data_IF_426953478742
#
_entry.id   IF_426953478742
#
_cell.length_a   1.000
_cell.length_b   1.000
_cell.length_c   1.000
_cell.angle_alpha   90.00
_cell.angle_beta   90.00
_cell.angle_gamma   90.00
#
_symmetry.space_group_name_H-M   'P 1'
#
loop_
_entity.id
_entity.type
_entity.pdbx_description
1 polymer ?
#
# COMPACT_ATOMS: atom_id res chain seq x y z
N UNK A 1 -1.11 7.46 6.24
CA UNK A 1 -1.96 8.08 5.66
C UNK A 1 -1.61 9.77 5.37
N UNK A 2 -1.63 10.80 7.05
CA UNK A 2 -1.34 12.07 7.71
C UNK A 2 -0.32 12.47 6.20
N UNK A 3 0.56 11.95 6.08
CA UNK A 3 1.92 12.20 5.43
C UNK A 3 1.64 12.62 3.83
N UNK A 4 1.28 11.22 3.07
CA UNK A 4 0.38 11.06 1.83
C UNK A 4 -0.60 11.99 1.67
N UNK A 5 -1.07 12.53 2.47
CA UNK A 5 -2.25 13.52 2.36
C UNK A 5 -2.41 14.90 1.07
N UNK A 6 -1.64 15.49 1.23
CA UNK A 6 -1.30 16.40 0.45
C UNK A 6 -1.14 16.17 -1.32
N UNK A 7 -0.50 15.01 -1.27
CA UNK A 7 0.21 14.59 -2.13
C UNK A 7 -0.59 13.61 -3.05
N UNK A 8 -2.21 13.14 -2.70
CA UNK A 8 -3.06 12.04 -2.41
C UNK A 8 -4.37 13.22 -3.00
N UNK A 9 -4.01 14.48 -2.80
CA UNK A 9 -5.59 15.45 -2.63
C UNK A 9 -4.47 15.87 -4.37
N UNK A 10 -3.94 15.95 -4.30
CA UNK A 10 -3.01 17.01 -5.59
C UNK A 10 -2.83 15.51 -6.90
N UNK A 11 -3.46 14.73 -7.09
CA UNK A 11 -3.41 13.24 -7.65
C UNK A 11 -1.66 12.89 -7.89
N UNK A 12 -0.70 13.75 -7.04
CA UNK A 12 0.60 12.72 -7.26
C UNK A 12 0.97 11.38 -6.51
N UNK A 13 -0.18 11.19 -5.95
CA UNK A 13 -0.60 9.91 -5.52
C UNK A 13 -1.99 8.88 -5.53
N UNK A 14 -1.92 8.07 -6.11
CA UNK A 14 -2.67 7.13 -5.50
C UNK A 14 -3.17 6.04 -4.91
N UNK A 15 -3.62 5.57 -4.30
CA UNK A 15 -3.95 4.62 -3.18
C UNK A 15 -4.98 3.94 -3.73
N UNK A 16 -4.68 2.59 -3.45
CA UNK A 16 -5.91 1.32 -3.99
C UNK A 16 -5.68 0.34 -2.88
N UNK A 17 -6.80 0.54 -2.20
CA UNK A 17 -7.14 -0.32 -1.49
C UNK A 17 -7.13 -2.07 -1.24
N UNK A 18 -7.11 -2.98 -0.51
CA UNK A 18 -7.09 -3.97 -0.72
C UNK A 18 -7.91 -4.55 0.67
N UNK A 19 -9.08 -4.68 1.07
CA UNK A 19 -9.69 -4.66 2.57
C UNK A 19 -10.56 -6.31 2.16
N UNK A 20 -10.34 -6.85 2.55
CA UNK A 20 -10.92 -8.56 2.32
C UNK A 20 -11.75 -8.75 3.58
N UNK A 21 -11.55 -7.58 4.82
CA UNK A 21 -12.34 -7.60 5.69
C UNK A 21 -13.71 -6.40 5.80
N UNK A 22 -13.47 -5.76 4.85
CA UNK A 22 -14.30 -4.29 4.82
C UNK A 22 -14.26 -3.81 6.14
N UNK A 23 -13.64 -3.33 7.22
CA UNK A 23 -13.66 -3.25 8.56
C UNK A 23 -12.47 -1.79 8.54
N UNK A 24 -11.70 -2.04 8.43
CA UNK A 24 -10.63 -1.11 8.65
C UNK A 24 -10.47 0.20 7.85
N UNK A 25 -10.26 0.02 6.46
CA UNK A 25 -9.73 0.51 5.36
C UNK A 25 -11.13 1.28 4.81
N UNK A 26 -12.30 0.78 5.22
CA UNK A 26 -13.51 1.54 4.71
C UNK A 26 -13.70 2.87 5.45
N UNK A 27 -13.51 3.42 6.57
CA UNK A 27 -13.36 4.62 7.68
C UNK A 27 -12.35 6.17 6.71
N UNK A 28 -11.32 5.29 5.79
CA UNK A 28 -10.60 6.36 5.28
C UNK A 28 -10.86 5.78 3.76
N UNK A 29 -12.19 5.45 3.49
CA UNK A 29 -12.51 5.22 2.09
C UNK A 29 -12.09 6.12 0.84
N UNK A 30 -12.87 7.02 1.57
CA UNK A 30 -12.29 8.69 0.33
C UNK A 30 -11.11 8.85 0.02
N UNK A 31 -9.57 8.26 0.14
CA UNK A 31 -9.12 8.80 0.36
C UNK A 31 -7.86 7.82 -0.76
N UNK A 32 -8.48 6.77 -1.09
CA UNK A 32 -8.69 5.29 -2.40
C UNK A 32 -8.86 6.00 -3.42
N UNK A 33 -8.37 6.34 -4.43
CA UNK A 33 -8.73 5.79 -5.88
C UNK A 33 -9.58 4.50 -6.21
N UNK A 34 -9.29 3.73 -5.46
CA UNK A 34 -10.19 2.22 -5.24
C UNK A 34 -9.73 1.47 -4.19
N UNK A 35 -11.25 1.03 -3.86
CA UNK A 35 -10.74 0.05 -2.73
C UNK A 35 -11.41 -0.71 -2.96
N UNK A 36 -11.48 -1.85 -2.55
CA UNK A 36 -11.80 -3.15 -3.07
C UNK A 36 -12.25 -3.59 -1.36
N UNK A 37 -13.71 -4.05 -1.55
CA UNK A 37 -13.87 -4.81 -0.58
C UNK A 37 -14.73 -6.05 -0.65
N UNK A 38 -14.97 -7.28 -0.65
CA UNK A 38 -15.96 -8.03 -0.48
C UNK A 38 -17.07 -7.53 -0.86
N UNK A 39 -18.39 -8.15 -1.23
CA UNK A 39 -19.92 -7.54 -1.32
C UNK A 39 -20.36 -8.87 -1.15
N UNK A 40 -21.16 -9.16 0.39
CA UNK A 40 -21.43 -10.04 0.71
C UNK A 40 -20.80 -11.48 1.21
N UNK A 41 -21.03 -12.78 0.41
CA UNK A 41 -20.63 -13.76 0.41
C UNK A 41 -19.60 -14.13 -1.29
N UNK A 42 -19.49 -12.75 -1.90
CA UNK A 42 -18.40 -12.83 -3.18
C UNK A 42 -17.01 -13.19 -2.98
N UNK A 43 -16.34 -13.75 -3.44
CA UNK A 43 -14.91 -13.98 -3.58
C UNK A 43 -14.42 -12.83 -4.43
N UNK A 44 -13.32 -11.72 -3.79
CA UNK A 44 -13.23 -10.81 -4.23
C UNK A 44 -11.83 -11.14 -5.27
N UNK A 45 -11.45 -12.21 -5.44
CA UNK A 45 -9.86 -12.19 -5.99
C UNK A 45 -10.02 -12.06 -7.58
N UNK A 46 -10.86 -12.19 -8.38
CA UNK A 46 -11.11 -11.38 -10.13
C UNK A 46 -10.69 -9.92 -9.43
N UNK A 47 -11.64 -9.31 -8.82
CA UNK A 47 -10.83 -7.76 -9.07
C UNK A 47 -9.90 -7.53 -8.40
N UNK A 48 -9.32 -8.22 -7.42
CA UNK A 48 -7.87 -8.06 -7.40
C UNK A 48 -7.09 -8.41 -8.28
N UNK A 49 -7.08 -9.24 -9.06
CA UNK A 49 -5.90 -9.69 -9.88
C UNK A 49 -6.10 -8.54 -10.97
N UNK A 50 -7.52 -8.41 -11.02
CA UNK A 50 -7.28 -7.35 -12.48
C UNK A 50 -7.11 -6.20 -11.64
N UNK A 51 -7.52 -5.27 -10.60
CA UNK A 51 -6.57 -4.12 -10.42
C UNK A 51 -4.86 -4.72 -10.16
N UNK A 52 -4.29 -5.74 -9.96
CA UNK A 52 -2.88 -6.05 -9.58
C UNK A 52 -2.92 -5.94 -10.96
N UNK A 53 -2.84 -6.53 -12.07
CA UNK A 53 -2.46 -6.76 -13.22
C UNK A 53 -2.56 -5.24 -14.16
N UNK A 54 -3.68 -4.38 -13.90
CA UNK A 54 -3.56 -2.64 -14.19
C UNK A 54 -2.27 -2.40 -13.80
N UNK A 55 -2.06 -2.08 -12.36
CA UNK A 55 -1.10 -1.65 -11.63
C UNK A 55 0.55 -2.52 -12.07
N UNK A 56 0.43 -3.50 -12.55
CA UNK A 56 1.94 -4.33 -13.04
C UNK A 56 1.63 -3.39 -13.99
N UNK A 57 1.20 -3.60 -15.50
CA UNK A 57 1.32 -3.04 -16.35
C UNK A 57 1.43 -1.61 -16.42
N UNK A 58 1.09 -0.60 -15.70
CA UNK A 58 1.28 0.33 -15.80
C UNK A 58 3.22 0.42 -14.94
N UNK A 59 3.50 -0.50 -14.33
CA UNK A 59 4.96 -0.61 -13.88
C UNK A 59 5.63 -1.01 -15.04
N UNK A 60 4.89 -1.50 -15.85
CA UNK A 60 6.11 -2.34 -16.75
C UNK A 60 6.61 -1.36 -18.19
N UNK A 61 5.22 -0.93 -18.94
CA UNK A 61 5.08 0.28 -19.37
C UNK A 61 6.48 1.29 -19.07
N UNK A 62 6.22 2.25 -17.61
CA UNK A 62 6.94 3.05 -17.35
C UNK A 62 8.69 2.75 -17.00
N UNK A 63 8.55 0.83 -17.13
CA UNK A 63 9.84 0.61 -16.89
C UNK A 63 10.70 0.69 -18.10
N UNK A 64 9.90 0.31 -19.61
CA UNK A 64 10.16 0.27 -20.88
C UNK A 64 10.47 2.12 -21.13
N UNK A 65 9.63 2.40 -20.66
CA UNK A 65 9.92 4.30 -20.99
C UNK A 65 11.18 4.96 -20.13
N UNK A 66 11.62 4.77 -19.24
CA UNK A 66 12.61 4.71 -18.27
C UNK A 66 14.04 4.16 -19.08
N UNK A 67 14.44 2.73 -19.51
CA UNK A 67 14.96 1.88 -20.22
C UNK A 67 16.08 3.36 -20.49
N UNK A 68 16.96 3.67 -19.68
CA UNK A 68 18.31 4.42 -20.59
C UNK A 68 17.91 5.99 -20.15
N UNK A 69 16.99 6.53 -19.58
CA UNK A 69 16.49 7.77 -19.54
C UNK A 69 16.44 8.11 -18.46
N UNK A 70 16.03 7.55 -17.10
CA UNK A 70 15.69 7.32 -15.39
C UNK A 70 15.97 6.35 -14.94
N UNK A 71 16.38 6.46 -13.20
CA UNK A 71 16.42 5.06 -12.64
C UNK A 71 15.44 5.08 -11.32
N UNK A 72 14.28 6.84 -11.50
CA UNK A 72 13.25 6.71 -10.54
C UNK A 72 12.19 8.13 -11.03
N UNK A 73 11.00 7.23 -10.97
CA UNK A 73 9.74 8.11 -11.09
C UNK A 73 9.59 9.53 -10.25
N UNK A 74 9.61 10.50 -10.75
CA UNK A 74 9.63 11.37 -9.98
C UNK A 74 7.65 11.80 -9.79
N UNK A 75 6.55 11.51 -9.19
CA UNK A 75 5.44 11.41 -9.55
C UNK A 75 5.02 12.63 -10.04
N UNK A 76 3.99 13.53 -10.81
CA UNK A 76 3.43 14.20 -11.34
C UNK A 76 2.03 13.80 -11.10
N UNK A 77 1.00 14.72 -11.50
CA UNK A 77 -0.50 14.31 -11.50
C UNK A 77 -0.62 13.13 -12.61
N UNK A 78 0.09 13.51 -13.88
CA UNK A 78 -0.14 12.67 -15.07
C UNK A 78 0.79 11.36 -14.98
N UNK A 79 1.73 11.38 -13.80
CA UNK A 79 2.12 10.23 -14.17
C UNK A 79 2.44 10.22 -12.48
N UNK A 80 1.25 9.55 -11.55
CA UNK A 80 1.58 9.43 -10.19
C UNK A 80 1.88 7.92 -9.56
N UNK A 81 2.39 8.79 -8.47
CA UNK A 81 2.88 7.04 -7.51
C UNK A 81 1.43 6.54 -6.92
N UNK A 82 1.50 5.23 -7.17
CA UNK A 82 0.69 4.03 -6.67
C UNK A 82 1.24 3.87 -5.90
N UNK A 83 0.53 3.71 -4.37
CA UNK A 83 0.64 2.72 -3.63
C UNK A 83 -0.64 1.66 -3.44
N UNK A 84 -0.72 0.43 -3.08
CA UNK A 84 -1.16 -0.67 -2.57
C UNK A 84 -0.97 -0.66 -1.68
N UNK A 85 -2.34 -0.61 -0.95
CA UNK A 85 -2.33 -1.13 0.76
C UNK A 85 -3.19 -2.27 0.79
N UNK A 86 -2.54 -3.53 1.54
CA UNK A 86 -3.36 -4.10 1.70
C UNK A 86 -3.35 -4.27 3.21
N UNK A 87 -5.04 -4.69 3.41
CA UNK A 87 -4.93 -4.60 5.15
C UNK A 87 -4.80 -6.10 5.67
N UNK A 88 -5.28 -7.26 5.19
CA UNK A 88 -4.69 -8.61 5.60
C UNK A 88 -4.27 -9.02 4.71
N UNK A 89 -2.71 -9.29 4.79
CA UNK A 89 -1.61 -10.00 2.93
C UNK A 89 -2.38 -11.62 3.19
N UNK A 90 -2.64 -11.90 4.22
CA UNK A 90 -3.01 -13.61 4.33
C UNK A 90 -4.45 -14.04 3.24
N UNK A 91 -5.18 -12.89 3.75
CA UNK A 91 -6.81 -12.93 3.37
C UNK A 91 -6.98 -13.07 1.85
N UNK A 92 -6.18 -11.69 1.20
CA UNK A 92 -5.33 -12.01 -0.29
C UNK A 92 -4.71 -13.38 -0.97
N UNK A 93 -4.01 -13.54 -0.49
CA UNK A 93 -2.79 -14.62 -0.99
C UNK A 93 -2.74 -16.11 -0.82
N UNK A 94 -3.15 -16.39 0.44
CA UNK A 94 -3.87 -17.28 1.48
C UNK A 94 -5.15 -18.28 1.22
N UNK A 95 -6.26 -17.36 1.65
CA UNK A 95 -7.38 -17.59 1.78
C UNK A 95 -7.85 -17.81 0.62
N UNK A 96 -7.75 -17.70 -0.35
CA UNK A 96 -8.66 -17.71 -1.77
C UNK A 96 -8.39 -19.26 -2.07
N UNK A 97 -10.01 -18.89 -2.38
CA UNK A 97 -10.03 -20.77 -2.52
C UNK A 97 -9.71 -21.22 -3.60
N UNK A 98 -9.88 -20.47 -5.16
CA UNK A 98 -9.38 -20.89 -6.10
C UNK A 98 -8.19 -20.67 -6.51
N UNK A 99 -7.25 -21.95 -6.65
CA UNK A 99 -5.78 -21.96 -5.92
C UNK A 99 -5.07 -21.29 -7.18
N UNK A 100 -5.61 -21.64 -8.83
CA UNK A 100 -5.14 -20.88 -9.28
C UNK A 100 -4.95 -18.91 -9.34
N UNK A 101 -6.00 -18.57 -8.94
CA UNK A 101 -6.32 -17.23 -8.99
C UNK A 101 -5.29 -16.71 -7.47
N UNK A 102 -5.16 -17.79 -6.61
CA UNK A 102 -4.18 -17.08 -5.75
C UNK A 102 -2.41 -17.03 -6.10
N UNK A 103 -2.23 -18.17 -7.00
CA UNK A 103 -1.28 -18.57 -7.58
C UNK A 103 -0.92 -16.93 -8.59
N UNK A 104 -1.92 -16.82 -9.25
CA UNK A 104 -1.95 -15.53 -10.03
C UNK A 104 -1.34 -14.25 -9.47
N UNK A 105 -2.63 -14.57 -7.94
CA UNK A 105 -2.60 -12.97 -7.23
C UNK A 105 -0.57 -12.93 -6.78
N UNK A 106 -0.04 -14.44 -6.08
CA UNK A 106 1.31 -14.66 -5.73
C UNK A 106 2.13 -13.77 -7.22
N UNK A 107 2.13 -14.14 -8.02
CA UNK A 107 3.08 -14.00 -9.61
C UNK A 107 2.91 -12.32 -9.30
N UNK A 108 1.43 -11.74 -9.42
CA UNK A 108 1.67 -10.27 -9.73
C UNK A 108 2.07 -9.64 -8.70
N UNK A 109 2.14 -10.08 -7.65
CA UNK A 109 2.74 -9.14 -6.01
C UNK A 109 4.13 -9.50 -6.15
N UNK A 110 4.20 -10.50 -6.36
CA UNK A 110 5.82 -10.68 -6.26
C UNK A 110 6.64 -10.13 -7.68
N UNK A 111 5.75 -9.33 -9.09
CA UNK A 111 6.30 -9.02 -9.46
C UNK A 111 6.72 -7.46 -9.44
N UNK A 112 5.36 -6.60 -8.70
CA UNK A 112 5.26 -5.42 -8.22
C UNK A 112 6.19 -5.43 -7.24
N UNK A 113 6.54 -6.11 -5.83
CA UNK A 113 7.20 -6.13 -5.19
C UNK A 113 8.56 -6.24 -5.54
N UNK A 114 9.38 -7.08 -6.27
CA UNK A 114 10.64 -7.07 -6.84
C UNK A 114 11.10 -5.92 -7.92
N UNK A 115 10.36 -5.14 -8.45
CA UNK A 115 10.57 -4.33 -9.85
C UNK A 115 9.86 -3.14 -9.99
N UNK A 116 8.31 -2.48 -8.79
CA UNK A 116 8.17 -1.46 -8.63
C UNK A 116 8.30 0.17 -8.20
N UNK A 117 9.65 -0.38 -7.36
CA UNK A 117 10.29 1.13 -6.05
C UNK A 117 10.48 2.00 -7.81
N UNK A 118 11.26 1.45 -8.41
CA UNK A 118 11.69 2.50 -9.50
C UNK A 118 10.51 3.59 -10.58
N UNK A 119 9.56 2.30 -10.85
CA UNK A 119 8.43 2.81 -11.76
C UNK A 119 7.54 3.81 -10.60
N UNK A 120 7.53 3.60 -9.47
CA UNK A 120 6.38 4.09 -8.81
C UNK A 120 5.27 3.47 -8.84
N UNK A 121 5.66 1.94 -8.12
CA UNK A 121 3.99 1.16 -7.73
C UNK A 121 4.95 0.50 -6.77
N UNK A 122 3.84 1.22 -5.35
CA UNK A 122 4.81 0.43 -3.93
C UNK A 122 3.77 -0.06 -3.72
N UNK A 123 4.26 -1.34 -2.62
CA UNK A 123 3.14 -2.14 -1.64
C UNK A 123 3.37 -1.88 -0.26
N UNK A 124 2.20 -1.70 0.33
CA UNK A 124 2.30 -1.61 2.00
C UNK A 124 0.93 -2.69 2.13
N UNK A 125 1.59 -3.75 3.18
CA UNK A 125 0.54 -4.98 3.19
C UNK A 125 0.84 -5.00 5.00
N UNK A 126 -0.03 -5.26 5.87
CA UNK A 126 -0.12 -5.72 6.71
C UNK A 126 -0.26 -6.73 7.27
N UNK A 127 0.02 -8.03 8.07
CA UNK A 127 -0.74 -9.47 8.36
C UNK A 127 -0.18 -9.40 10.08
N UNK A 128 -1.43 -9.51 10.65
CA UNK A 128 -2.21 -10.08 11.95
C UNK A 128 -1.16 -10.81 12.69
N UNK A 129 -0.86 -12.15 11.88
CA UNK A 129 0.04 -13.24 12.37
C UNK A 129 0.59 -13.97 11.54
N UNK A 130 2.08 -13.93 12.17
CA UNK A 130 3.37 -14.24 11.31
C UNK A 130 3.34 -15.62 11.46
N UNK A 131 2.36 -16.24 10.67
CA UNK A 131 2.59 -18.00 10.60
C UNK A 131 3.28 -18.29 9.62
N UNK A 132 4.39 -19.25 9.83
CA UNK A 132 5.74 -19.44 9.33
C UNK A 132 5.25 -19.84 7.52
N UNK A 133 4.40 -20.46 7.08
CA UNK A 133 4.19 -21.17 6.42
C UNK A 133 2.55 -20.04 4.68
N UNK A 134 2.39 -19.13 5.21
CA UNK A 134 1.57 -18.64 4.84
C UNK A 134 1.51 -17.54 3.88
N UNK A 135 2.62 -17.00 3.85
CA UNK A 135 3.06 -15.77 2.78
C UNK A 135 4.41 -16.20 2.22
N UNK A 136 4.56 -16.46 0.68
CA UNK A 136 5.70 -16.67 -0.17
C UNK A 136 6.41 -15.34 -0.21
N UNK A 137 5.99 -14.21 -0.52
CA UNK A 137 6.19 -12.71 -0.84
C UNK A 137 6.97 -11.97 0.72
N UNK A 138 6.90 -12.48 1.61
CA UNK A 138 7.94 -12.01 2.74
C UNK A 138 8.94 -11.46 2.43
N UNK A 139 9.52 -12.30 1.66
CA UNK A 139 10.98 -11.93 1.49
C UNK A 139 11.39 -10.60 0.80
N UNK A 140 10.37 -10.67 -0.24
CA UNK A 140 10.67 -9.35 -1.28
C UNK A 140 10.16 -7.67 -0.18
N UNK A 141 9.96 -7.94 0.86
CA UNK A 141 9.55 -6.16 1.26
C UNK A 141 11.21 -5.88 2.13
N UNK A 142 11.20 -4.99 1.04
CA UNK A 142 12.49 -4.67 1.71
C UNK A 142 12.63 -3.61 3.09
N UNK A 143 11.63 -3.42 3.67
CA UNK A 143 11.22 -2.62 4.85
C UNK A 143 10.29 -3.49 5.89
N UNK A 144 10.08 -3.84 6.83
CA UNK A 144 9.63 -4.63 8.26
C UNK A 144 9.37 -3.92 8.80
N UNK A 145 8.05 -4.02 9.18
CA UNK A 145 7.70 -3.04 10.49
C UNK A 145 6.68 -4.08 11.70
N UNK A 146 7.70 -4.44 12.97
CA UNK A 146 6.69 -5.27 13.52
C UNK A 146 6.19 -4.47 15.01
N UNK A 147 4.89 -4.31 15.41
CA UNK A 147 4.55 -3.64 16.69
C UNK A 147 4.56 -4.90 17.47
N UNK A 148 4.15 -4.48 18.88
CA UNK A 148 4.04 -5.67 19.98
C UNK A 148 3.80 -7.07 19.27
N UNK A 149 4.37 -7.71 20.25
CA UNK A 149 4.71 -9.49 18.77
C UNK A 149 4.39 -10.58 20.68
N UNK A 150 3.26 -11.52 20.34
CA UNK A 150 3.05 -12.82 21.76
C UNK A 150 4.42 -13.30 22.29
N UNK A 151 5.10 -13.75 20.99
CA UNK A 151 6.43 -14.90 21.37
C UNK A 151 7.42 -14.35 20.89
N UNK A 152 8.71 -14.81 21.12
CA UNK A 152 9.96 -14.02 20.71
C UNK A 152 10.41 -14.86 19.20
N UNK A 153 9.58 -16.04 19.00
CA UNK A 153 9.69 -17.04 17.62
C UNK A 153 9.38 -15.81 16.58
N UNK A 154 8.37 -15.17 16.73
CA UNK A 154 7.58 -14.16 16.06
C UNK A 154 8.34 -13.21 15.19
N UNK A 155 9.39 -12.68 15.87
CA UNK A 155 10.09 -11.72 15.79
C UNK A 155 10.76 -12.32 14.44
N UNK A 156 11.38 -13.24 14.28
CA UNK A 156 12.63 -13.40 12.73
C UNK A 156 11.33 -13.60 11.72
N UNK A 157 10.37 -14.29 12.05
CA UNK A 157 9.03 -14.70 11.11
C UNK A 157 8.59 -13.47 10.76
N UNK A 158 8.66 -12.33 11.27
CA UNK A 158 8.10 -11.22 11.11
C UNK A 158 8.69 -9.53 10.06
N UNK A 159 10.02 -9.92 11.10
CA UNK A 159 11.04 -8.91 10.44
C UNK A 159 12.58 -10.07 9.75
N UNK A 160 12.75 -10.96 9.99
CA UNK A 160 13.29 -11.91 8.86
C UNK A 160 14.49 -12.58 10.03
N UNK A 161 15.43 -13.18 9.77
CA UNK A 161 16.35 -14.28 10.43
C UNK A 161 17.18 -13.54 11.51
N UNK A 162 17.19 -13.80 12.69
CA UNK A 162 18.30 -12.90 13.41
C UNK A 162 17.84 -11.29 14.27
N UNK A 163 16.77 -11.24 13.39
CA UNK A 163 16.31 -9.64 14.01
C UNK A 163 15.96 -9.62 15.23
N UNK A 164 15.15 -10.63 16.18
CA UNK A 164 15.56 -10.72 17.32
C UNK A 164 16.94 -10.37 18.19
N UNK A 165 17.80 -11.33 17.81
CA UNK A 165 19.26 -11.06 18.49
C UNK A 165 19.90 -9.86 17.77
N UNK A 166 19.71 -9.02 17.04
CA UNK A 166 20.06 -7.96 16.64
C UNK A 166 19.20 -6.84 17.49
N UNK A 167 18.21 -6.95 18.40
CA UNK A 167 17.92 -6.28 19.38
C UNK A 167 16.26 -5.94 18.80
N UNK A 168 15.56 -6.11 17.64
CA UNK A 168 14.23 -5.84 17.71
C UNK A 168 13.26 -6.94 18.88
N UNK A 169 13.38 -6.38 19.99
CA UNK A 169 12.60 -7.05 21.30
C UNK A 169 11.16 -6.49 20.85
N UNK A 170 10.23 -6.94 20.25
CA UNK A 170 8.84 -6.63 19.79
C UNK A 170 8.42 -7.31 20.64
N UNK A 171 8.58 -8.50 21.16
CA UNK A 171 7.99 -9.36 21.93
C UNK A 171 7.97 -8.89 23.42
N UNK A 172 8.99 -7.86 23.55
CA UNK A 172 9.03 -7.22 25.05
C UNK A 172 8.04 -5.89 24.82
N UNK A 173 7.83 -5.30 23.82
CA UNK A 173 6.94 -4.21 23.81
C UNK A 173 5.58 -4.69 24.71
N UNK A 174 6.32 -3.22 26.21
CA UNK A 174 4.75 -3.07 26.79
C UNK A 174 3.08 -2.75 26.38
N UNK A 175 2.80 -3.72 26.72
CA UNK A 175 0.89 -3.42 26.04
C UNK A 175 0.77 -2.19 26.23
N UNK A 176 0.90 -1.27 27.52
CA UNK A 176 0.33 0.11 27.88
C UNK A 176 1.15 1.12 26.83
N UNK A 177 2.16 0.62 26.00
CA UNK A 177 2.76 1.13 25.01
C UNK A 177 2.35 1.26 23.56
N UNK A 178 1.15 1.05 23.12
CA UNK A 178 0.18 1.15 22.04
C UNK A 178 1.61 1.74 20.95
N UNK A 179 1.45 1.71 19.87
CA UNK A 179 2.22 1.99 18.72
C UNK A 179 3.65 2.15 18.46
N UNK A 180 4.35 1.54 19.83
CA UNK A 180 5.95 1.28 19.74
C UNK A 180 5.98 0.60 18.10
N UNK A 181 6.89 0.47 17.50
CA UNK A 181 7.42 -0.74 16.71
C UNK A 181 8.87 -0.68 16.94
N UNK A 182 9.19 -1.79 16.11
CA UNK A 182 10.73 -1.83 15.39
C UNK A 182 10.51 -2.34 13.74
N UNK A 183 11.70 -1.25 13.21
CA UNK A 183 11.63 -1.46 11.86
C UNK A 183 13.02 -1.92 11.03
N UNK A 184 12.80 -2.68 10.32
CA UNK A 184 14.23 -3.03 9.74
C UNK A 184 13.83 -2.90 8.41
N UNK A 185 15.14 -1.86 7.29
CA UNK A 185 14.98 -1.36 6.33
C UNK A 185 16.18 -2.14 5.87
N UNK A 186 16.38 -3.39 4.21
CA UNK A 186 17.12 -3.69 3.57
C UNK A 186 18.31 -2.78 3.95
N UNK A 187 19.39 -3.45 3.96
CA UNK A 187 20.56 -2.73 3.81
C UNK A 187 21.58 -2.05 5.59
N UNK A 188 20.39 -1.84 6.38
CA UNK A 188 21.02 -1.24 7.60
C UNK A 188 21.12 -3.02 8.83
N UNK A 189 21.81 -2.73 9.44
CA UNK A 189 22.42 -3.56 10.32
C UNK A 189 21.32 -3.61 11.23
N UNK A 190 21.42 -2.74 12.24
CA UNK A 190 20.65 -2.24 13.54
C UNK A 190 18.94 -2.10 13.26
N UNK A 191 18.27 -3.23 13.83
CA UNK A 191 16.67 -2.58 13.64
C UNK A 191 16.83 -1.17 14.42
N UNK A 192 15.83 -0.05 14.05
CA UNK A 192 15.27 0.94 14.41
C UNK A 192 13.88 0.93 15.06
N UNK A 193 13.63 1.64 16.38
CA UNK A 193 12.50 1.76 17.45
C UNK A 193 12.16 2.98 17.03
N UNK A 194 10.68 2.47 16.73
CA UNK A 194 9.74 4.42 16.49
C UNK A 194 8.29 3.94 17.35
N UNK A 195 7.89 4.88 17.17
CA UNK A 195 6.69 5.07 18.07
C UNK A 195 5.55 5.87 17.01
N UNK A 196 4.43 4.81 16.47
CA UNK A 196 3.39 5.63 16.08
C UNK A 196 3.17 6.58 16.35
N UNK A 197 2.08 7.21 15.93
CA UNK A 197 1.00 8.69 16.50
C UNK A 197 -0.49 7.78 16.78
N UNK A 198 -0.98 8.18 17.81
CA UNK A 198 -2.29 7.82 17.27
C UNK A 198 -3.11 8.21 16.85
N UNK A 199 -3.95 7.96 15.95
CA UNK A 199 -5.29 8.53 15.34
C UNK A 199 -6.08 7.95 15.33
N UNK A 200 -7.77 8.92 16.09
CA UNK A 200 -8.37 7.97 16.17
C UNK A 200 -9.68 7.85 15.14
N UNK A 201 -10.64 7.32 15.13
CA UNK A 201 -11.76 7.22 14.28
C UNK A 201 -12.11 8.80 13.66
N UNK A 202 -12.09 9.28 14.32
CA UNK A 202 -12.95 11.23 13.80
C UNK A 202 -11.57 11.73 12.97
N UNK A 203 -10.23 11.52 13.68
CA UNK A 203 -9.52 12.17 12.94
C UNK A 203 -8.70 11.38 11.41
N UNK A 204 -9.33 10.39 11.82
CA UNK A 204 -8.96 9.36 10.34
C UNK A 204 -10.63 9.76 9.32
N UNK A 205 -11.21 10.05 9.72
CA UNK A 205 -12.76 10.47 8.52
C UNK A 205 -12.41 12.13 8.20
N UNK A 206 -11.92 13.12 9.36
CA UNK A 206 -11.56 14.13 9.06
C UNK A 206 -10.55 14.08 8.20
N UNK A 207 -9.35 13.68 7.98
CA UNK A 207 -8.18 13.47 7.29
C UNK A 207 -8.29 12.81 5.91
N UNK A 208 -9.50 12.10 6.05
CA UNK A 208 -10.04 11.44 4.70
C UNK A 208 -11.25 12.33 3.77
N UNK A 209 -11.39 13.45 4.48
CA UNK A 209 -12.41 14.64 4.42
C UNK A 209 -11.21 15.33 3.47
N UNK A 210 -10.37 15.70 3.86
CA UNK A 210 -9.68 16.75 3.54
C UNK A 210 -8.41 16.52 2.54
N UNK A 211 -8.35 15.15 2.33
CA UNK A 211 -7.40 15.06 1.47
C UNK A 211 -7.92 13.87 0.64
N UNK A 212 -9.56 14.13 0.26
CA UNK A 212 -10.01 13.01 -1.02
C UNK A 212 -8.57 13.85 -2.07
N UNK A 213 -8.88 12.74 -3.36
CA UNK A 213 -8.20 12.38 -4.03
C UNK A 213 -9.47 14.18 -5.24
N UNK A 214 -8.61 15.01 -5.34
CA UNK A 214 -9.25 16.17 -5.96
C UNK A 214 -10.30 15.36 -7.19
N UNK A 215 -10.57 15.77 -7.63
CA UNK A 215 -11.70 15.79 -8.97
C UNK A 215 -10.72 15.83 -10.21
N UNK A 216 -9.87 15.31 -10.95
CA UNK A 216 -9.46 15.94 -11.99
C UNK A 216 -10.76 16.79 -12.97
N UNK A 217 -10.59 18.26 -12.80
CA UNK A 217 -11.51 19.11 -13.05
C UNK A 217 -10.69 18.96 -14.32
N UNK A 218 -10.46 18.46 -15.47
CA UNK A 218 -10.56 18.69 -16.66
C UNK A 218 -11.49 19.95 -16.92
N UNK A 219 -10.85 21.20 -17.12
CA UNK A 219 -11.34 22.03 -17.51
C UNK A 219 -11.89 22.16 -18.50
N UNK A 220 -13.51 22.19 -18.48
CA UNK A 220 -14.07 22.47 -19.54
C UNK A 220 -13.90 22.98 -20.43
N UNK A 221 -13.08 23.58 -21.74
CA UNK A 221 -13.21 24.57 -22.65
C UNK A 221 -14.28 25.06 -22.12
N UNK A 222 -14.06 26.44 -21.83
CA UNK A 222 -14.65 27.82 -22.30
C UNK A 222 -14.46 28.37 -23.89
N UNK A 223 -15.49 28.55 -24.89
CA UNK A 223 -15.44 28.80 -25.84
C UNK A 223 -15.22 30.28 -25.79
N UNK A 224 -14.95 30.92 -26.93
CA UNK A 224 -14.68 32.55 -27.05
C UNK A 224 -16.08 33.26 -26.99
N UNK A 225 -16.34 33.73 -26.54
CA UNK A 225 -17.32 34.97 -27.34
C UNK A 225 -17.41 35.53 -28.36
N UNK A 226 -18.36 35.30 -29.15
CA UNK A 226 -17.73 35.87 -30.88
C UNK A 226 -17.75 37.64 -30.40
N UNK A 227 -16.87 38.72 -30.84
CA UNK A 227 -16.46 39.29 -30.45
C UNK A 227 -17.76 40.35 -31.53
N UNK A 228 -18.03 41.16 -30.92
CA UNK A 228 -19.40 42.07 -31.40
C UNK A 228 -18.65 43.40 -31.63
N UNK A 229 -17.76 43.46 -33.20
CA UNK A 229 -17.62 44.87 -33.89
C UNK A 229 -18.91 45.14 -34.02
N UNK A 230 -18.78 46.42 -34.27
CA UNK A 230 -19.89 47.23 -35.19
C UNK A 230 -21.16 48.23 -34.45
N UNK A 231 -21.20 48.61 -34.22
CA UNK A 231 -21.84 50.29 -34.47
C UNK A 231 -21.63 51.64 -33.33
#
# INVERSE_FOLDING_TARGET
MKALGPAIRSGRVHVHGLDPKAIELTFGGSLFRRLVTPLGNDDPSDVYIEMLTELRDTMRARLQSMQGRSRLLVPSPEEPLHVILIDELAAVVAYVADRKKAEQINTLLGEILTQGRAPGVLVIAALQEPLKETVKLRGLFSVRIALRLAQANYVDMALGEGARANGAECDRIDQRTPGIAYVIIEGREEPGRVRFPYIDDDELRDLAHLYRPGQTTTAATVYPFPDAEAA
#
